data_IF_765368423237
#
_entry.id   IF_765368423237
#
_cell.length_a   1.000
_cell.length_b   1.000
_cell.length_c   1.000
_cell.angle_alpha   90.00
_cell.angle_beta   90.00
_cell.angle_gamma   90.00
#
_symmetry.space_group_name_H-M   'P 1'
#
loop_
_entity.id
_entity.type
_entity.pdbx_description
1 polymer ?
#
# COMPACT_ATOMS: atom_id res chain seq x y z
N UNK A 1 9.26 17.82 14.17
CA UNK A 1 7.93 17.03 13.30
C UNK A 1 8.07 16.72 12.36
N UNK A 2 8.03 15.47 11.42
CA UNK A 2 8.39 15.68 9.84
C UNK A 2 7.67 16.26 9.34
N UNK A 3 8.44 16.55 8.16
CA UNK A 3 8.33 17.16 6.58
C UNK A 3 6.73 16.92 6.29
N UNK A 4 7.20 15.44 5.65
CA UNK A 4 5.60 14.55 5.52
C UNK A 4 4.55 15.14 5.99
N UNK A 5 4.84 15.31 7.16
CA UNK A 5 3.12 14.95 8.56
C UNK A 5 2.63 16.47 8.02
N UNK A 6 3.41 17.51 8.49
CA UNK A 6 3.07 19.16 8.43
C UNK A 6 2.90 19.22 6.68
N UNK A 7 3.44 18.78 5.98
CA UNK A 7 3.06 19.26 4.69
C UNK A 7 1.88 18.22 3.90
N UNK A 8 1.19 17.44 4.82
CA UNK A 8 0.15 16.86 4.44
C UNK A 8 -0.84 17.64 5.37
N UNK A 9 -0.66 18.03 6.39
CA UNK A 9 -1.88 18.92 7.55
C UNK A 9 -1.75 20.33 6.61
N UNK A 10 -1.21 20.75 5.96
CA UNK A 10 -1.01 22.05 5.29
C UNK A 10 -0.75 23.52 6.08
N UNK A 11 0.29 22.56 6.98
CA UNK A 11 0.46 23.64 7.87
C UNK A 11 2.59 24.74 7.40
N UNK A 12 3.09 23.36 6.55
CA UNK A 12 4.06 23.96 6.08
C UNK A 12 4.27 23.47 4.64
N UNK A 13 5.66 24.34 4.02
CA UNK A 13 5.18 23.49 2.58
C UNK A 13 6.23 23.05 2.14
N UNK A 14 6.80 22.35 0.78
CA UNK A 14 7.29 21.77 0.86
C UNK A 14 9.10 22.85 0.44
N UNK A 15 10.22 22.06 0.14
CA UNK A 15 11.46 22.75 0.31
C UNK A 15 11.22 23.90 -1.06
N UNK A 16 10.65 23.86 -1.87
CA UNK A 16 10.45 25.39 -3.17
C UNK A 16 9.47 25.92 -2.40
N UNK A 17 8.74 25.92 -1.27
CA UNK A 17 7.51 26.73 -1.10
C UNK A 17 6.51 26.31 -1.53
N UNK A 18 6.14 25.16 -1.94
CA UNK A 18 4.60 24.84 -2.30
C UNK A 18 3.84 24.31 -1.36
N UNK A 19 2.65 24.65 -1.38
CA UNK A 19 1.51 23.67 -0.38
C UNK A 19 1.09 22.67 -1.03
N UNK A 20 0.17 21.25 -0.30
CA UNK A 20 -0.35 20.55 -1.34
C UNK A 20 -1.63 20.79 -1.75
N UNK A 21 -2.32 21.96 -1.21
CA UNK A 21 -3.55 22.20 -1.67
C UNK A 21 -2.80 23.27 -3.41
N UNK A 22 -1.99 23.99 -3.05
CA UNK A 22 -1.12 24.59 -4.44
C UNK A 22 -0.86 23.11 -5.29
N UNK A 23 -0.43 22.53 -5.48
CA UNK A 23 -0.32 21.36 -6.76
C UNK A 23 -1.61 20.47 -6.48
N UNK A 24 -2.75 20.87 -5.84
CA UNK A 24 -3.71 20.01 -6.16
C UNK A 24 -4.35 20.76 -6.98
N UNK A 25 -4.27 22.04 -6.82
CA UNK A 25 -4.65 22.96 -7.86
C UNK A 25 -4.39 22.71 -9.39
N UNK A 26 -2.83 21.86 -9.89
CA UNK A 26 -2.09 22.43 -10.95
C UNK A 26 -3.52 21.60 -11.96
N UNK A 27 -3.08 22.35 -13.43
CA UNK A 27 -3.41 21.71 -14.62
C UNK A 27 -2.29 20.10 -15.22
N UNK A 28 -3.37 19.40 -15.86
CA UNK A 28 -1.92 18.63 -16.89
C UNK A 28 -0.85 18.92 -16.99
N UNK A 29 -0.60 20.21 -17.91
CA UNK A 29 0.78 20.54 -18.53
C UNK A 29 1.77 21.12 -17.15
N UNK A 30 1.02 21.11 -16.29
CA UNK A 30 2.08 21.61 -14.85
C UNK A 30 2.26 20.36 -14.37
N UNK A 31 1.79 19.26 -13.86
CA UNK A 31 1.86 18.03 -13.49
C UNK A 31 2.62 17.23 -14.51
N UNK A 32 3.10 17.04 -16.07
CA UNK A 32 3.67 17.00 -16.78
C UNK A 32 5.49 16.95 -16.67
N UNK A 33 5.17 18.49 -16.70
CA UNK A 33 6.54 19.26 -16.96
C UNK A 33 7.04 19.29 -15.45
N UNK A 34 6.56 19.99 -14.51
CA UNK A 34 7.10 19.52 -12.62
C UNK A 34 7.49 18.03 -12.79
N UNK A 35 8.84 17.55 -12.50
CA UNK A 35 8.88 16.29 -12.18
C UNK A 35 9.16 16.06 -10.80
N UNK A 36 9.29 17.31 -9.86
CA UNK A 36 9.63 16.99 -8.32
C UNK A 36 8.90 17.08 -7.44
N UNK A 37 7.27 17.36 -7.77
CA UNK A 37 6.21 17.25 -6.20
C UNK A 37 6.26 15.85 -6.24
N UNK A 38 6.30 14.94 -7.56
CA UNK A 38 5.83 13.62 -7.18
C UNK A 38 6.56 12.76 -6.24
N UNK A 39 7.55 13.66 -5.58
CA UNK A 39 8.40 13.04 -4.09
C UNK A 39 7.69 13.44 -2.72
N UNK A 40 7.63 14.88 -3.35
CA UNK A 40 6.41 14.97 -1.57
C UNK A 40 5.51 14.41 -1.44
N UNK A 41 4.79 14.59 -2.55
CA UNK A 41 3.39 13.82 -2.79
C UNK A 41 2.91 12.56 -2.68
N UNK A 42 4.33 12.00 -3.16
CA UNK A 42 3.80 10.64 -3.16
C UNK A 42 5.55 9.96 -2.59
N UNK A 43 5.90 10.01 -1.25
CA UNK A 43 6.99 9.37 -1.16
C UNK A 43 7.06 8.26 -1.02
N UNK A 44 8.44 7.92 -0.33
CA UNK A 44 8.54 6.72 -0.50
C UNK A 44 9.79 5.84 1.03
N UNK A 45 9.78 4.66 1.18
CA UNK A 45 10.15 4.10 2.26
C UNK A 45 12.18 4.75 1.98
N UNK A 46 11.94 4.41 0.67
CA UNK A 46 13.73 4.28 -0.34
C UNK A 46 14.10 5.86 -0.34
N UNK A 47 14.98 6.37 0.01
CA UNK A 47 16.05 7.40 -0.89
C UNK A 47 15.70 7.34 -2.31
N UNK A 48 15.26 8.52 -2.21
CA UNK A 48 15.41 8.71 -3.98
C UNK A 48 17.04 9.09 -4.59
N UNK A 49 17.31 8.09 -5.31
CA UNK A 49 18.40 8.03 -6.13
C UNK A 49 18.34 9.02 -6.75
N UNK A 50 17.93 10.46 -7.25
CA UNK A 50 17.43 11.73 -8.27
C UNK A 50 17.81 12.75 -6.99
N UNK A 51 17.33 12.56 -6.16
CA UNK A 51 17.24 13.98 -5.22
C UNK A 51 16.95 13.73 -3.61
N UNK A 52 19.00 13.99 -3.34
CA UNK A 52 19.16 13.32 -2.44
C UNK A 52 18.32 14.33 -0.67
N UNK A 53 17.49 14.80 -1.35
CA UNK A 53 16.19 16.14 -0.06
C UNK A 53 15.64 15.81 -0.11
N UNK A 54 14.77 14.51 -0.86
CA UNK A 54 13.50 14.19 -1.10
C UNK A 54 12.88 13.44 -0.05
N UNK A 55 11.84 13.90 1.32
CA UNK A 55 12.08 13.25 2.40
C UNK A 55 11.13 11.85 1.94
N UNK A 56 11.67 10.98 3.04
CA UNK A 56 11.60 9.97 3.11
C UNK A 56 10.68 9.27 4.21
N UNK A 57 9.56 8.07 3.95
CA UNK A 57 8.50 7.18 4.81
C UNK A 57 9.66 6.70 5.97
N UNK A 58 9.80 7.34 7.32
CA UNK A 58 10.12 6.70 8.06
C UNK A 58 8.97 6.03 9.13
N UNK A 59 9.84 5.42 10.09
CA UNK A 59 8.70 5.13 11.05
C UNK A 59 7.56 6.00 11.59
N UNK A 60 7.99 7.03 11.82
CA UNK A 60 7.05 7.91 12.76
C UNK A 60 5.84 8.54 11.23
N UNK A 61 6.70 8.44 10.28
CA UNK A 61 5.36 8.72 9.19
C UNK A 61 4.96 7.64 8.64
N UNK A 62 4.75 6.60 8.70
CA UNK A 62 4.28 5.57 8.07
C UNK A 62 3.15 5.29 9.74
N UNK A 63 3.12 5.56 10.95
CA UNK A 63 2.75 5.00 11.86
C UNK A 63 2.16 6.48 12.10
N UNK A 64 2.37 7.29 11.73
CA UNK A 64 0.97 8.51 11.73
C UNK A 64 0.22 8.22 10.57
N UNK A 65 0.47 8.38 9.16
CA UNK A 65 -0.49 8.15 8.26
C UNK A 65 -1.79 6.89 8.52
N UNK A 66 -1.32 5.76 9.08
CA UNK A 66 -1.82 4.53 9.36
C UNK A 66 -2.82 4.74 10.82
N UNK A 67 -2.33 5.63 11.40
CA UNK A 67 -3.20 5.71 12.80
C UNK A 67 -4.13 7.44 13.08
N UNK A 68 -3.98 7.94 11.77
CA UNK A 68 -4.47 9.24 11.19
C UNK A 68 -5.46 9.39 9.99
N UNK A 69 -7.06 9.19 10.25
CA UNK A 69 -7.73 9.21 8.67
C UNK A 69 -7.22 10.20 8.03
N UNK A 70 -7.47 11.53 8.59
CA UNK A 70 -7.57 12.80 7.83
C UNK A 70 -5.72 12.80 7.10
N UNK A 71 -5.02 12.14 7.27
CA UNK A 71 -3.62 12.16 6.02
C UNK A 71 -3.75 11.39 5.23
N UNK A 72 -4.40 10.05 5.38
CA UNK A 72 -5.36 9.25 4.11
C UNK A 72 -6.11 9.87 3.27
N UNK A 73 -6.87 10.68 4.03
CA UNK A 73 -7.25 11.06 3.00
C UNK A 73 -7.13 12.44 2.24
N UNK A 74 -6.55 13.12 2.77
CA UNK A 74 -5.12 14.11 1.54
C UNK A 74 -4.04 13.49 1.03
N UNK A 75 -3.84 11.70 1.46
CA UNK A 75 -3.63 10.99 0.55
C UNK A 75 -4.12 10.73 -0.85
N UNK A 76 -5.56 10.30 -0.50
CA UNK A 76 -6.51 9.91 -1.45
C UNK A 76 -6.66 11.29 -2.19
N UNK A 77 -6.84 12.61 -1.60
CA UNK A 77 -7.13 13.50 -2.60
C UNK A 77 -5.62 13.93 -3.27
N UNK A 78 -5.04 13.40 -3.18
CA UNK A 78 -3.49 13.41 -4.22
C UNK A 78 -3.57 12.76 -5.31
N UNK A 79 -3.89 11.25 -4.68
CA UNK A 79 -4.47 10.09 -5.79
C UNK A 79 -5.24 10.39 -6.57
N UNK A 80 -6.51 11.18 -6.28
CA UNK A 80 -7.82 11.47 -7.12
C UNK A 80 -7.30 12.37 -7.97
N UNK A 81 -6.19 13.58 -7.83
CA UNK A 81 -5.63 14.48 -8.68
C UNK A 81 -4.96 13.60 -9.71
N UNK A 82 -4.04 12.44 -9.25
CA UNK A 82 -2.85 12.01 -10.33
C UNK A 82 -3.60 11.22 -11.27
N UNK A 83 -5.07 10.30 -10.65
CA UNK A 83 -5.78 9.52 -11.78
C UNK A 83 -6.54 10.50 -12.59
N UNK A 84 -6.55 11.82 -12.15
CA UNK A 84 -7.27 12.26 -13.30
C UNK A 84 -6.32 13.05 -14.61
N UNK A 85 -5.14 13.25 -13.42
CA UNK A 85 -4.15 13.34 -14.93
C UNK A 85 -4.13 12.41 -15.86
N UNK A 86 -3.84 11.05 -15.43
CA UNK A 86 -3.67 9.94 -16.15
C UNK A 86 -4.97 9.44 -17.04
N UNK A 87 -6.40 10.40 -16.80
CA UNK A 87 -7.32 9.90 -17.26
C UNK A 87 -8.47 8.88 -16.46
N UNK A 88 -8.16 8.66 -15.24
CA UNK A 88 -8.86 8.02 -14.46
C UNK A 88 -9.92 8.69 -13.36
N UNK A 89 -10.84 7.80 -13.28
CA UNK A 89 -11.42 8.37 -11.93
C UNK A 89 -11.75 7.18 -10.39
N UNK A 90 -11.43 7.81 -9.35
CA UNK A 90 -12.20 6.57 -8.14
C UNK A 90 -13.07 6.80 -7.91
N UNK A 91 -13.57 5.41 -7.62
CA UNK A 91 -15.14 5.55 -7.40
C UNK A 91 -15.54 4.19 -6.37
N UNK A 92 -15.58 4.88 -5.00
CA UNK A 92 -16.27 3.90 -3.76
C UNK A 92 -17.78 3.51 -4.08
N UNK A 93 -17.51 2.33 -3.78
CA UNK A 93 -19.35 1.42 -4.22
C UNK A 93 -19.22 0.30 -3.22
N UNK A 94 -20.37 -0.44 -2.83
CA UNK A 94 -20.60 -1.19 -2.42
C UNK A 94 -19.62 -2.77 -1.89
N UNK A 95 -19.29 -2.96 -3.15
CA UNK A 95 -17.86 -4.05 -3.42
C UNK A 95 -16.41 -3.24 -3.36
N UNK A 96 -16.58 -1.72 -2.58
CA UNK A 96 -15.42 -1.60 -2.34
C UNK A 96 -15.13 -0.53 -3.13
N UNK A 97 -13.66 -0.19 -3.28
CA UNK A 97 -12.95 1.16 -4.09
C UNK A 97 -12.56 0.60 -5.68
N UNK A 98 -13.11 1.33 -6.77
CA UNK A 98 -12.53 0.91 -7.96
C UNK A 98 -12.23 2.06 -8.80
N UNK A 99 -11.02 1.59 -9.65
CA UNK A 99 -10.69 2.61 -10.49
C UNK A 99 -11.04 2.14 -12.01
N UNK A 100 -11.84 3.56 -12.51
CA UNK A 100 -12.13 3.44 -13.59
C UNK A 100 -11.79 4.91 -14.37
N UNK A 101 -11.85 4.46 -16.09
CA UNK A 101 -11.98 5.80 -17.16
C UNK A 101 -12.51 7.01 -16.50
N UNK A 102 -12.04 7.95 -16.52
CA UNK A 102 -12.63 8.90 -16.65
C UNK A 102 -12.86 9.46 -17.82
N UNK A 103 -14.02 10.87 -17.37
CA UNK A 103 -14.21 11.85 -18.50
C UNK A 103 -13.46 12.21 -19.61
N UNK A 104 -12.00 12.24 -19.36
CA UNK A 104 -10.95 12.89 -19.87
C UNK A 104 -10.41 11.62 -20.21
N UNK A 105 -10.55 10.14 -19.91
CA UNK A 105 -9.56 9.26 -20.26
C UNK A 105 -8.60 9.39 -21.68
N UNK A 106 -9.61 9.58 -22.85
CA UNK A 106 -9.04 9.78 -24.52
C UNK A 106 -8.09 10.89 -24.44
N UNK A 107 -8.00 11.55 -23.67
CA UNK A 107 -7.30 13.40 -23.46
C UNK A 107 -6.18 12.76 -22.81
N UNK A 108 -6.21 11.89 -22.32
CA UNK A 108 -4.87 11.72 -20.80
C UNK A 108 -4.13 10.38 -20.98
N UNK A 109 -5.00 9.59 -21.59
CA UNK A 109 -4.29 8.41 -21.58
C UNK A 109 -2.78 8.09 -22.38
N UNK A 110 -2.67 8.97 -22.98
CA UNK A 110 -1.12 9.48 -23.91
C UNK A 110 -0.33 9.53 -22.47
N UNK A 111 -0.59 10.04 -21.33
CA UNK A 111 0.70 10.65 -20.49
C UNK A 111 1.24 9.12 -20.32
N UNK A 112 0.62 7.69 -20.46
CA UNK A 112 1.05 6.57 -19.99
C UNK A 112 0.81 5.53 -20.31
N UNK A 113 -0.03 5.10 -21.28
CA UNK A 113 -0.69 3.83 -21.96
C UNK A 113 0.67 4.29 -23.37
N UNK A 114 1.93 4.26 -23.40
CA UNK A 114 2.51 4.33 -24.40
C UNK A 114 4.30 3.62 -23.91
N UNK A 115 5.06 3.17 -25.03
CA UNK A 115 5.89 1.85 -24.27
C UNK A 115 6.83 2.43 -23.51
N UNK A 116 7.56 3.66 -23.45
CA UNK A 116 8.40 3.84 -22.62
C UNK A 116 8.05 5.57 -22.02
N UNK A 117 7.97 6.05 -21.07
CA UNK A 117 7.71 6.88 -20.05
C UNK A 117 8.20 6.96 -18.55
N UNK A 118 8.54 8.37 -18.56
CA UNK A 118 8.84 8.68 -17.05
C UNK A 118 7.66 8.71 -16.22
N UNK A 119 6.28 8.84 -16.49
CA UNK A 119 5.16 8.64 -15.88
C UNK A 119 5.06 6.98 -15.41
N UNK A 120 5.61 5.99 -15.96
CA UNK A 120 6.20 4.63 -15.42
C UNK A 120 6.44 4.60 -13.95
N UNK A 121 7.60 5.09 -13.81
CA UNK A 121 8.36 5.06 -12.44
C UNK A 121 7.16 5.99 -11.44
N UNK A 122 6.47 7.14 -11.81
CA UNK A 122 5.67 7.55 -10.75
C UNK A 122 4.33 6.84 -10.80
N UNK A 123 4.17 5.86 -11.65
CA UNK A 123 2.81 4.93 -11.49
C UNK A 123 3.61 3.92 -9.97
N UNK A 124 4.56 3.54 -10.30
CA UNK A 124 5.07 2.41 -9.49
C UNK A 124 5.18 2.92 -7.81
N UNK A 125 5.92 4.08 -7.96
CA UNK A 125 5.94 4.79 -6.60
C UNK A 125 4.62 5.27 -6.02
N UNK A 126 3.57 5.72 -7.11
CA UNK A 126 2.20 5.68 -6.27
C UNK A 126 1.81 4.51 -6.02
N UNK A 127 1.98 3.63 -6.88
CA UNK A 127 1.19 2.09 -6.37
C UNK A 127 2.01 1.99 -4.79
N UNK A 128 3.45 1.83 -4.61
CA UNK A 128 3.74 1.62 -3.45
C UNK A 128 3.55 2.56 -1.92
N UNK A 129 3.14 3.81 -2.55
CA UNK A 129 3.33 4.71 -1.57
C UNK A 129 1.86 4.63 -0.72
N UNK A 130 1.03 4.52 -1.73
CA UNK A 130 -0.26 4.00 -1.58
C UNK A 130 -0.38 2.90 -0.37
N UNK A 131 0.44 2.03 -0.35
CA UNK A 131 0.10 0.38 0.21
C UNK A 131 1.08 0.94 1.30
N UNK A 132 2.09 1.61 1.37
CA UNK A 132 2.99 1.43 2.45
C UNK A 132 2.25 2.80 3.30
N UNK A 133 1.47 3.89 3.28
CA UNK A 133 0.53 4.94 3.85
C UNK A 133 -1.05 4.35 4.38
N UNK A 134 -0.97 3.23 4.07
CA UNK A 134 -2.43 2.52 4.59
C UNK A 134 -3.76 2.92 3.59
N UNK A 135 -3.70 2.81 2.54
CA UNK A 135 -4.18 3.03 1.01
C UNK A 135 -4.38 1.68 0.07
N UNK A 136 -3.58 0.26 0.64
CA UNK A 136 -4.35 -0.74 0.27
C UNK A 136 -5.32 -1.02 -1.03
N UNK A 137 -6.46 -0.60 -0.45
CA UNK A 137 -7.21 -1.07 -1.17
C UNK A 137 -7.84 -0.52 -2.89
N UNK A 138 -7.36 1.28 -2.54
CA UNK A 138 -6.94 2.47 -3.47
C UNK A 138 -5.98 1.43 -4.76
N UNK A 139 -4.91 1.20 -4.16
CA UNK A 139 -3.31 0.93 -4.59
C UNK A 139 -3.81 -0.16 -5.53
N UNK A 140 -4.34 -1.33 -5.11
CA UNK A 140 -5.35 -2.56 -5.95
C UNK A 140 -5.72 -1.99 -6.61
N UNK A 141 -6.99 -1.07 -6.50
CA UNK A 141 -8.00 -0.27 -7.55
C UNK A 141 -7.29 -0.07 -8.75
N UNK A 142 -6.17 0.34 -8.36
CA UNK A 142 -5.48 1.72 -9.32
C UNK A 142 -4.47 0.39 -10.64
N UNK A 143 -4.07 -0.54 -9.92
CA UNK A 143 -3.09 -1.83 -10.40
C UNK A 143 -3.69 -2.55 -11.48
N UNK A 144 -5.02 -3.31 -10.72
CA UNK A 144 -6.36 -3.80 -12.10
C UNK A 144 -6.33 -2.87 -12.56
N UNK A 145 -6.94 -1.72 -12.68
CA UNK A 145 -7.29 -0.69 -13.71
C UNK A 145 -5.95 -0.57 -14.87
N UNK A 146 -4.90 -0.35 -14.46
CA UNK A 146 -3.28 -0.68 -15.35
C UNK A 146 -3.66 -1.20 -15.80
N UNK A 147 -3.58 -2.80 -15.43
CA UNK A 147 -3.21 -4.26 -15.96
C UNK A 147 -4.68 -4.27 -16.65
N UNK A 148 -5.70 -3.80 -16.94
CA UNK A 148 -6.97 -3.87 -17.54
C UNK A 148 -6.96 -2.96 -18.72
N UNK A 149 -6.36 -1.69 -18.90
CA UNK A 149 -6.50 -0.54 -19.86
C UNK A 149 -5.12 -0.65 -20.50
N UNK A 150 -3.96 -0.82 -20.19
CA UNK A 150 -2.77 -0.75 -21.19
C UNK A 150 -2.83 -1.60 -21.99
N UNK A 151 -2.39 -0.62 -23.02
CA UNK A 151 -2.25 -1.39 -24.70
C UNK A 151 -0.37 -1.26 -24.73
N UNK A 152 -0.11 -0.19 -25.09
CA UNK A 152 1.39 0.02 -25.40
C UNK A 152 2.98 -0.58 -24.53
N UNK A 153 2.43 -0.60 -22.76
CA UNK A 153 3.10 -0.52 -22.39
C UNK A 153 4.20 -1.76 -22.32
N UNK A 154 5.53 -1.40 -22.21
CA UNK A 154 5.99 -2.91 -21.87
C UNK A 154 6.23 -3.61 -20.77
N UNK A 155 6.84 -4.82 -20.48
CA UNK A 155 6.81 -5.86 -19.76
C UNK A 155 7.58 -5.23 -18.27
N UNK A 156 8.73 -4.79 -18.61
CA UNK A 156 9.53 -4.40 -17.47
C UNK A 156 8.61 -3.23 -16.82
N UNK A 157 7.52 -2.57 -17.35
CA UNK A 157 7.38 -1.69 -16.38
C UNK A 157 5.73 -2.04 -15.89
N UNK A 158 5.03 -2.95 -16.61
CA UNK A 158 4.00 -3.83 -15.51
C UNK A 158 5.08 -4.38 -14.63
N UNK A 159 5.99 -5.21 -14.61
CA UNK A 159 6.61 -5.94 -13.28
C UNK A 159 6.55 -5.18 -12.73
N UNK A 160 7.77 -3.53 -12.56
CA UNK A 160 7.62 -2.58 -11.70
C UNK A 160 6.48 -2.80 -11.06
N UNK A 161 5.27 -2.69 -11.86
CA UNK A 161 4.21 -1.85 -11.37
C UNK A 161 3.36 -3.42 -10.39
N UNK A 162 3.47 -4.61 -10.84
CA UNK A 162 3.46 -5.94 -9.75
C UNK A 162 3.86 -5.71 -8.57
N UNK A 163 5.51 -5.57 -9.06
CA UNK A 163 6.06 -5.95 -7.56
C UNK A 163 5.98 -4.62 -6.83
N UNK A 164 5.47 -3.27 -7.05
CA UNK A 164 4.63 -2.36 -5.87
C UNK A 164 3.57 -2.79 -5.47
N UNK A 165 2.67 -3.60 -6.24
CA UNK A 165 1.30 -4.03 -5.70
C UNK A 165 1.17 -5.43 -5.21
N UNK A 166 2.25 -6.09 -5.59
CA UNK A 166 2.20 -7.48 -4.61
C UNK A 166 2.94 -8.22 -3.35
N UNK A 167 4.26 -7.06 -3.83
CA UNK A 167 5.70 -7.97 -2.69
C UNK A 167 5.06 -7.15 -1.15
N UNK A 168 5.72 -7.89 -0.63
CA UNK A 168 5.58 -7.40 0.85
C UNK A 168 6.36 -5.95 0.77
N UNK A 169 5.72 -5.52 2.33
CA UNK A 169 6.05 -3.99 2.06
C UNK A 169 7.34 -3.59 2.01
N UNK A 170 8.40 -4.41 3.12
CA UNK A 170 9.83 -4.31 3.47
C UNK A 170 10.40 -4.54 1.85
N UNK A 171 9.72 -4.82 0.72
CA UNK A 171 10.81 -5.04 -0.37
C UNK A 171 10.71 -3.99 -1.32
N UNK A 172 11.51 -3.59 -1.89
CA UNK A 172 11.57 -2.58 -2.84
C UNK A 172 11.04 -3.07 -4.04
N UNK A 173 10.75 -2.24 -4.95
CA UNK A 173 10.13 -2.49 -6.56
C UNK A 173 11.14 -3.31 -7.53
N UNK A 174 12.60 -2.09 -6.96
CA UNK A 174 13.73 -2.44 -8.06
C UNK A 174 14.43 -3.46 -7.73
N UNK A 175 14.07 -4.20 -6.82
CA UNK A 175 15.00 -5.55 -6.03
C UNK A 175 14.94 -6.32 -7.57
N UNK A 176 16.10 -7.03 -8.26
CA UNK A 176 16.11 -7.80 -9.32
C UNK A 176 15.94 -9.57 -7.92
N UNK A 177 15.39 -10.17 -8.84
CA UNK A 177 14.55 -11.72 -8.54
C UNK A 177 16.07 -12.52 -7.83
N UNK A 178 17.33 -11.98 -8.24
CA UNK A 178 18.15 -12.67 -7.90
C UNK A 178 18.95 -12.17 -6.08
N UNK A 179 18.69 -10.64 -6.14
CA UNK A 179 18.21 -10.36 -4.93
C UNK A 179 17.69 -10.83 -3.72
N UNK A 180 16.48 -11.39 -3.95
CA UNK A 180 15.49 -11.53 -3.06
C UNK A 180 15.10 -13.22 -2.92
N UNK A 181 14.74 -14.02 -1.86
CA UNK A 181 14.27 -15.43 -2.07
C UNK A 181 13.34 -15.54 -2.75
N UNK A 182 12.57 -14.24 -2.43
CA UNK A 182 10.91 -14.87 -2.81
C UNK A 182 9.95 -13.61 -2.33
N UNK A 183 8.91 -13.12 -3.12
CA UNK A 183 7.99 -11.77 -2.67
C UNK A 183 7.98 -11.70 -1.48
N UNK A 184 8.08 -12.29 -0.48
CA UNK A 184 7.93 -12.48 0.84
C UNK A 184 8.69 -12.63 1.64
N UNK A 185 10.08 -12.32 0.76
CA UNK A 185 11.08 -12.43 1.89
C UNK A 185 11.69 -11.41 2.97
N UNK A 186 11.25 -11.39 4.20
CA UNK A 186 11.62 -10.46 5.49
C UNK A 186 13.14 -10.64 5.60
N UNK A 187 14.15 -11.15 4.70
CA UNK A 187 15.49 -10.63 5.59
C UNK A 187 16.23 -9.28 5.26
N UNK A 188 15.44 -8.90 4.05
CA UNK A 188 15.88 -7.46 3.61
C UNK A 188 14.99 -6.09 4.08
N UNK A 189 14.91 -4.90 3.98
CA UNK A 189 14.83 -3.67 3.82
C UNK A 189 14.28 -3.49 5.37
N UNK A 190 13.66 -1.88 5.00
CA UNK A 190 13.53 -1.40 6.09
C UNK A 190 12.90 -1.79 7.82
N UNK A 191 13.77 -2.12 8.38
CA UNK A 191 13.03 -2.53 10.07
C UNK A 191 11.82 -3.11 10.24
N UNK A 192 11.62 -1.34 10.43
CA UNK A 192 9.87 -1.28 10.42
C UNK A 192 8.65 -1.67 9.68
N UNK A 193 9.35 -2.14 8.51
CA UNK A 193 8.05 -2.50 7.23
C UNK A 193 8.80 -3.98 7.27
N UNK A 194 9.64 -4.92 8.07
CA UNK A 194 9.63 -6.03 7.68
C UNK A 194 8.63 -6.43 9.61
N UNK A 195 9.44 -5.45 10.60
CA UNK A 195 8.24 -5.72 11.89
C UNK A 195 6.62 -5.72 11.43
N UNK A 196 6.47 -4.87 10.74
CA UNK A 196 4.88 -4.54 10.70
C UNK A 196 4.51 -5.54 9.29
N UNK A 197 5.47 -6.54 8.51
CA UNK A 197 4.93 -8.17 7.46
C UNK A 197 4.82 -8.86 8.48
N UNK A 198 5.76 -9.39 9.78
CA UNK A 198 5.82 -10.14 10.71
C UNK A 198 4.54 -10.08 11.51
N UNK A 199 4.16 -8.98 11.72
CA UNK A 199 3.11 -8.81 12.52
C UNK A 199 1.56 -9.43 11.58
N UNK A 200 1.63 -9.17 10.47
CA UNK A 200 0.51 -9.39 9.40
C UNK A 200 0.65 -10.69 9.16
N UNK A 201 2.14 -11.60 8.94
CA UNK A 201 1.77 -12.48 8.81
C UNK A 201 1.36 -13.26 10.25
N UNK A 202 1.65 -13.24 11.46
CA UNK A 202 1.26 -13.16 13.36
C UNK A 202 -0.40 -13.70 12.88
N UNK A 203 -0.86 -12.31 12.66
CA UNK A 203 -2.65 -11.99 12.74
C UNK A 203 -3.70 -13.19 11.26
N UNK A 204 -2.96 -13.20 10.36
CA UNK A 204 -3.16 -14.10 9.75
C UNK A 204 -3.55 -15.44 10.08
N UNK A 205 -2.51 -15.86 10.46
CA UNK A 205 -1.81 -17.65 11.34
C UNK A 205 -3.23 -17.64 12.42
N UNK A 206 -2.21 -16.76 13.18
CA UNK A 206 -3.81 -16.97 14.19
C UNK A 206 -5.32 -16.78 13.82
N UNK A 207 -5.88 -16.44 12.76
CA UNK A 207 -6.93 -16.32 12.50
C UNK A 207 -7.82 -17.91 11.56
N UNK A 208 -6.65 -18.33 10.81
CA UNK A 208 -6.46 -19.68 10.28
C UNK A 208 -6.15 -20.46 11.38
N UNK A 209 -6.01 -20.03 12.35
CA UNK A 209 -6.02 -21.23 13.44
C UNK A 209 -7.02 -21.14 14.48
N UNK A 210 -8.15 -20.23 14.53
CA UNK A 210 -9.22 -19.71 14.94
C UNK A 210 -10.16 -20.63 14.27
N UNK A 211 -10.12 -20.46 13.06
CA UNK A 211 -11.08 -21.14 12.06
C UNK A 211 -11.00 -22.50 12.67
N UNK A 212 -9.82 -22.97 12.38
CA UNK A 212 -9.64 -24.42 12.51
C UNK A 212 -9.94 -25.38 13.80
N UNK A 213 -10.82 -24.50 14.65
CA UNK A 213 -10.28 -25.37 15.84
C UNK A 213 -12.28 -25.85 16.18
N UNK A 214 -13.15 -25.39 15.18
CA UNK A 214 -14.36 -25.79 15.51
C UNK A 214 -14.87 -26.68 14.66
N UNK A 215 -14.56 -27.79 14.44
CA UNK A 215 -15.08 -29.79 14.10
C UNK A 215 -13.97 -30.45 14.22
N UNK A 216 -14.54 -30.84 15.56
CA UNK A 216 -13.97 -32.53 16.69
C UNK A 216 -13.66 -32.04 17.47
N UNK A 217 -13.75 -31.74 18.61
CA UNK A 217 -13.84 -32.42 19.73
C UNK A 217 -14.97 -31.52 21.08
N UNK A 218 -16.28 -31.53 20.95
CA UNK A 218 -17.07 -31.36 21.77
C UNK A 218 -17.89 -32.55 22.14
N UNK A 219 -17.55 -34.09 22.72
CA UNK A 219 -18.44 -35.41 22.76
C UNK A 219 -17.84 -35.71 23.68
N UNK A 220 -17.90 -36.06 24.82
CA UNK A 220 -17.91 -37.10 26.60
C UNK A 220 -17.06 -36.43 26.87
N UNK A 221 -18.01 -35.55 28.31
CA UNK A 221 -17.91 -36.76 29.39
C UNK A 221 -18.78 -35.96 30.32
N UNK A 222 -19.54 -37.08 30.71
CA UNK A 222 -20.90 -36.99 31.67
C UNK A 222 -20.50 -37.01 33.28
N UNK A 223 -21.34 -36.50 34.03
CA UNK A 223 -20.91 -36.57 35.86
C UNK A 223 -20.91 -35.65 37.17
N UNK A 224 -21.79 -35.21 36.77
CA UNK A 224 -22.34 -35.48 38.55
C UNK A 224 -21.81 -34.42 39.73
N UNK A 225 -22.56 -33.25 40.32
CA UNK A 225 -22.51 -32.70 41.28
C UNK A 225 -21.80 -32.17 42.94
N UNK A 226 -22.27 -30.86 43.27
CA UNK A 226 -21.99 -30.04 44.43
C UNK A 226 -21.09 -29.90 44.88
N UNK A 227 -20.73 -29.13 46.17
CA UNK A 227 -21.11 -27.81 46.42
C UNK A 227 -20.44 -27.23 47.37
N UNK A 228 -20.63 -25.73 47.63
CA UNK A 228 -20.74 -24.52 48.85
C UNK A 228 -18.97 -23.96 47.88
N UNK A 229 -19.20 -22.84 47.72
CA UNK A 229 -19.57 -21.91 48.99
C UNK A 229 -18.13 -21.61 49.69
N UNK A 230 -17.60 -20.13 49.72
CA UNK A 230 -16.48 -19.39 50.49
C UNK A 230 -15.08 -19.22 49.72
N UNK A 231 -14.80 -17.92 50.14
CA UNK A 231 -13.34 -17.69 50.65
C UNK A 231 -12.96 -16.24 49.41
N UNK A 232 -13.17 -14.82 50.10
CA UNK A 232 -12.76 -13.73 49.85
C UNK A 232 -11.15 -13.96 49.47
N UNK A 233 -10.46 -13.26 48.87
CA UNK A 233 -9.19 -12.23 49.71
C UNK A 233 -8.91 -11.40 48.46
N UNK A 234 -9.27 -9.94 48.73
CA UNK A 234 -8.54 -8.16 48.00
C UNK A 234 -7.61 -8.53 48.28
N UNK A 235 -6.36 -8.28 46.72
CA UNK A 235 -5.53 -7.38 47.10
C UNK A 235 -5.73 -6.33 45.79
N UNK A 236 -5.27 -5.26 46.42
CA UNK A 236 -5.03 -3.54 46.34
C UNK A 236 -3.88 -3.57 45.81
N UNK A 237 -3.34 -3.05 44.49
CA UNK A 237 -2.60 -2.65 44.29
C UNK A 237 -2.44 -1.10 43.68
N UNK A 238 -1.18 -0.21 44.51
CA UNK A 238 -1.06 0.91 44.04
C UNK A 238 -1.10 1.78 42.61
N UNK A 239 -1.54 2.51 42.42
CA UNK A 239 -1.18 3.99 41.72
C UNK A 239 0.42 4.44 41.58
N UNK A 240 1.12 4.47 40.64
CA UNK A 240 2.06 4.87 40.54
C UNK A 240 2.39 5.73 39.43
N UNK A 241 2.11 6.59 39.46
CA UNK A 241 2.22 7.84 37.77
C UNK A 241 3.88 7.67 37.39
N UNK A 242 4.45 7.25 36.30
CA UNK A 242 5.72 7.48 35.45
C UNK A 242 4.85 7.86 33.83
N UNK A 243 5.24 9.63 33.54
CA UNK A 243 4.97 9.53 32.16
C UNK A 243 6.29 8.84 31.61
N UNK A 244 5.74 8.12 30.79
CA UNK A 244 6.71 7.65 29.91
C UNK A 244 7.01 7.91 28.19
N UNK A 245 7.22 8.18 27.09
CA UNK A 245 6.90 8.76 25.98
C UNK A 245 6.38 7.50 25.22
N UNK A 246 5.75 7.41 24.94
CA UNK A 246 4.89 6.57 24.17
C UNK A 246 5.81 5.43 23.39
N UNK A 247 5.95 3.83 23.99
CA UNK A 247 6.15 3.10 23.17
C UNK A 247 4.82 2.62 22.60
N UNK A 248 4.17 2.58 21.50
CA UNK A 248 3.02 1.92 21.19
C UNK A 248 3.22 0.85 21.62
N UNK A 249 1.67 0.54 22.39
CA UNK A 249 1.78 -0.92 23.06
C UNK A 249 1.22 -2.29 21.88
N UNK A 250 1.81 -3.48 22.20
CA UNK A 250 1.54 -4.33 20.64
C UNK A 250 -0.34 -4.14 20.39
N UNK A 251 -0.83 -3.99 21.56
CA UNK A 251 -2.48 -3.57 21.06
C UNK A 251 -2.61 -2.70 20.01
N UNK A 252 -1.87 -1.09 20.09
CA UNK A 252 -1.52 -0.02 19.28
C UNK A 252 -1.54 -0.37 17.50
N UNK A 253 -0.44 -1.48 17.43
CA UNK A 253 0.08 -1.66 16.40
C UNK A 253 -1.03 -2.81 15.70
N UNK A 254 -1.42 -3.95 16.24
CA UNK A 254 -2.65 -4.86 15.99
C UNK A 254 -3.95 -4.09 15.76
N UNK A 255 -4.00 -2.81 16.16
CA UNK A 255 -4.89 -1.91 15.63
C UNK A 255 -5.05 -1.33 14.30
N UNK A 256 -3.60 -1.00 13.76
CA UNK A 256 -3.20 -0.83 12.71
C UNK A 256 -3.21 -1.75 11.83
N UNK A 257 -2.77 -2.64 12.18
CA UNK A 257 -2.66 -3.58 11.09
C UNK A 257 -4.44 -3.60 10.74
N UNK A 258 -4.94 -4.01 11.61
CA UNK A 258 -7.09 -4.31 11.40
C UNK A 258 -7.53 -3.40 10.42
N UNK A 259 -6.98 -2.25 10.34
CA UNK A 259 -7.30 -0.79 9.85
C UNK A 259 -6.89 -1.20 8.57
N UNK A 260 -5.65 -2.06 8.22
CA UNK A 260 -5.14 -1.72 6.54
C UNK A 260 -6.23 -3.13 6.01
N UNK A 261 -6.80 -4.18 6.65
CA UNK A 261 -7.00 -5.60 6.32
C UNK A 261 -8.38 -5.19 5.85
N UNK A 262 -9.54 -4.13 6.00
CA UNK A 262 -10.82 -3.87 5.85
C UNK A 262 -10.82 -3.73 4.33
N UNK A 263 -10.71 -4.12 3.40
CA UNK A 263 -10.81 -4.22 1.72
C UNK A 263 -10.15 -4.34 0.73
N UNK A 264 -9.34 -5.56 0.75
CA UNK A 264 -8.41 -6.66 -0.02
C UNK A 264 -9.71 -8.01 -0.35
N UNK A 265 -10.56 -7.73 -1.57
CA UNK A 265 -10.94 -8.94 -2.10
C UNK A 265 -9.65 -9.37 -2.78
N UNK A 266 -9.19 -11.17 -2.87
CA UNK A 266 -8.78 -11.61 -3.23
C UNK A 266 -8.95 -11.23 -5.21
N UNK A 267 -8.29 -10.75 -6.00
CA UNK A 267 -8.62 -10.59 -7.72
C UNK A 267 -8.26 -12.24 -7.83
N UNK A 268 -9.10 -12.49 -8.20
CA UNK A 268 -9.22 -14.44 -8.86
C UNK A 268 -8.48 -13.43 -10.65
N UNK A 269 -7.54 -13.30 -11.20
CA UNK A 269 -7.63 -12.91 -12.45
C UNK A 269 -7.36 -14.72 -13.29
N UNK A 270 -7.92 -14.17 -14.71
CA UNK A 270 -7.63 -15.67 -15.30
C UNK A 270 -6.41 -15.62 -15.49
N UNK A 271 -6.36 -17.45 -16.19
CA UNK A 271 -5.23 -17.89 -15.93
C UNK A 271 -4.49 -17.32 -17.84
N UNK A 272 -2.99 -17.08 -17.87
CA UNK A 272 -3.04 -16.28 -19.77
C UNK A 272 -2.87 -17.71 -20.21
N UNK A 273 -4.03 -17.39 -21.55
CA UNK A 273 -4.21 -18.45 -22.63
C UNK A 273 -3.07 -18.91 -23.05
N UNK A 274 -2.62 -20.17 -23.24
CA UNK A 274 -1.44 -20.77 -23.70
C UNK A 274 -1.72 -20.60 -25.26
N UNK A 275 -2.27 -19.89 -26.01
CA UNK A 275 -2.10 -20.22 -27.83
C UNK A 275 -1.91 -18.70 -27.80
N UNK A 276 -0.33 -18.86 -27.74
CA UNK A 276 0.92 -17.94 -28.35
C UNK A 276 1.87 -18.40 -28.65
N UNK A 277 2.42 -19.41 -29.50
CA UNK A 277 3.32 -19.80 -30.47
C UNK A 277 3.20 -19.15 -31.54
N UNK A 278 3.63 -18.36 -31.93
CA UNK A 278 3.67 -17.68 -33.24
C UNK A 278 4.92 -18.03 -34.09
N UNK A 279 5.05 -18.83 -34.65
CA UNK A 279 5.95 -19.70 -35.27
C UNK A 279 6.44 -18.44 -36.57
N UNK A 280 7.79 -18.36 -36.35
CA UNK A 280 9.07 -17.73 -36.81
C UNK A 280 9.83 -18.47 -38.11
N UNK A 281 9.02 -18.85 -39.39
CA UNK A 281 9.41 -19.76 -40.69
C UNK A 281 9.57 -18.62 -41.36
N UNK A 282 10.95 -17.79 -41.90
CA UNK A 282 11.04 -17.01 -43.07
C UNK A 282 11.76 -17.87 -44.15
N UNK A 283 11.37 -18.44 -45.41
CA UNK A 283 12.50 -18.88 -46.12
C UNK A 283 13.58 -18.25 -46.74
N UNK A 284 14.71 -19.05 -46.85
CA UNK A 284 15.67 -19.01 -48.26
C UNK A 284 14.98 -19.28 -49.94
N UNK A 285 15.57 -18.64 -50.53
CA UNK A 285 15.51 -18.91 -51.89
C UNK A 285 14.48 -17.61 -52.55
N UNK A 286 14.33 -16.69 -53.78
CA UNK A 286 15.85 -16.63 -54.33
C UNK A 286 15.99 -15.36 -55.04
#
# INVERSE_FOLDING_TARGET
MSLLITFYEGTNPDHRGRYLTDILGWNANKLESAHDYIQIVFPLPEESGVQWSAPTIDRQVFDAFRARPELRDRLKDSFKKILWFYGFELVDGEDGVKVRKGPNYDIHSGHWDVRFDHNHLRITRIIRCLRVLGLESEAQAFYAALQQYHRRVSSRSQEYWRRAAERTLNLRPDLDDNDVYSDDDLSIGPKFLREFEELRKHVEDSRKTDDGVDATKAMEVDGDRAEEGSGVKKVETKEGDEAEAGVKTTNDIESIVKCAEIGVPKLDMPDPDPTSKGEDKLNTAD
#
